data_IF_643778570650
#
_entry.id   IF_643778570650
#
_cell.length_a   1.000
_cell.length_b   1.000
_cell.length_c   1.000
_cell.angle_alpha   90.00
_cell.angle_beta   90.00
_cell.angle_gamma   90.00
#
_symmetry.space_group_name_H-M   'P 1'
#
loop_
_entity.id
_entity.type
_entity.pdbx_description
1 polymer ?
#
# COMPACT_ATOMS: atom_id res chain seq x y z
N UNK A 1 8.31 54.29 -14.98
CA UNK A 1 9.56 53.39 -14.05
C UNK A 1 8.45 52.51 -13.55
N UNK A 2 8.24 51.50 -14.45
CA UNK A 2 7.30 49.90 -14.10
C UNK A 2 7.76 49.36 -13.70
N UNK A 3 7.81 49.14 -12.34
CA UNK A 3 8.51 47.71 -11.57
C UNK A 3 7.74 46.09 -11.74
N UNK A 4 8.71 45.64 -12.44
CA UNK A 4 7.86 43.86 -13.25
C UNK A 4 8.16 43.81 -11.54
N UNK A 5 7.04 43.38 -11.23
CA UNK A 5 6.90 42.36 -10.40
C UNK A 5 7.39 40.90 -10.35
N UNK A 6 8.43 40.64 -10.05
CA UNK A 6 8.77 38.68 -10.49
C UNK A 6 8.15 37.98 -9.61
N UNK A 7 7.07 37.26 -10.20
CA UNK A 7 6.12 36.15 -9.44
C UNK A 7 7.36 35.32 -8.99
N UNK A 8 7.49 35.14 -7.97
CA UNK A 8 8.71 33.81 -6.92
C UNK A 8 7.53 32.94 -7.08
N UNK A 9 7.78 31.80 -8.21
CA UNK A 9 7.56 30.49 -8.14
C UNK A 9 7.03 30.04 -6.65
N UNK A 10 6.67 29.84 -5.90
CA UNK A 10 6.63 28.98 -4.58
C UNK A 10 6.75 27.49 -5.05
N UNK A 11 8.38 27.09 -4.53
CA UNK A 11 7.77 25.49 -4.92
C UNK A 11 7.15 24.96 -3.86
N UNK A 12 6.19 24.59 -5.09
CA UNK A 12 5.57 23.72 -4.21
C UNK A 12 6.07 22.58 -3.68
N UNK A 13 5.97 22.41 -2.30
CA UNK A 13 6.57 21.47 -1.49
C UNK A 13 6.03 19.55 -1.67
N UNK A 14 6.99 18.76 -1.50
CA UNK A 14 6.25 17.60 -1.61
C UNK A 14 5.21 17.12 -0.63
N UNK A 15 3.76 16.70 -0.89
CA UNK A 15 3.02 16.31 -0.02
C UNK A 15 2.84 15.14 0.01
N UNK A 16 3.08 14.98 1.32
CA UNK A 16 2.74 13.22 1.92
C UNK A 16 1.50 13.14 2.88
N UNK A 17 0.40 12.37 2.44
CA UNK A 17 -0.82 12.04 3.59
C UNK A 17 -0.66 10.56 3.59
N UNK A 18 -0.66 10.59 4.88
CA UNK A 18 -0.48 9.42 6.02
C UNK A 18 -2.06 8.84 6.18
N UNK A 19 -2.54 7.28 5.65
CA UNK A 19 -3.83 6.66 6.24
C UNK A 19 -3.49 5.40 7.18
N UNK A 20 -4.35 5.82 8.47
CA UNK A 20 -4.11 4.98 9.17
C UNK A 20 -5.01 3.06 8.81
N UNK A 21 -5.14 2.53 9.24
CA UNK A 21 -5.26 1.05 9.56
C UNK A 21 -7.36 1.39 9.19
N UNK A 22 -7.77 2.23 10.19
CA UNK A 22 -8.97 2.61 10.55
C UNK A 22 -9.71 3.53 9.34
N UNK A 23 -8.81 4.63 8.65
CA UNK A 23 -8.79 5.30 7.71
C UNK A 23 -9.40 4.27 6.41
N UNK A 24 -8.88 3.26 6.20
CA UNK A 24 -8.80 2.19 5.46
C UNK A 24 -9.43 0.73 5.50
N UNK A 25 -10.39 0.14 6.52
CA UNK A 25 -11.17 -0.52 7.11
C UNK A 25 -12.16 -1.14 6.40
N UNK A 26 -12.46 -0.46 5.55
CA UNK A 26 -13.75 -0.88 4.66
C UNK A 26 -13.64 -0.19 2.91
N UNK A 27 -14.47 -0.83 1.84
CA UNK A 27 -14.67 -0.62 0.88
C UNK A 27 -15.27 1.29 1.12
N UNK A 28 -15.82 1.42 1.68
CA UNK A 28 -16.05 2.82 1.47
C UNK A 28 -15.71 3.43 2.41
N UNK A 29 -14.45 3.56 2.82
CA UNK A 29 -13.12 4.36 3.84
C UNK A 29 -12.43 4.31 2.63
N UNK A 30 -11.91 3.42 1.61
CA UNK A 30 -11.18 2.97 0.71
C UNK A 30 -11.70 4.56 -0.40
N UNK A 31 -12.36 4.49 -0.92
CA UNK A 31 -13.79 5.25 -1.87
C UNK A 31 -13.48 6.40 -1.40
N UNK A 32 -13.72 6.75 0.09
CA UNK A 32 -13.45 8.33 0.35
C UNK A 32 -12.23 8.92 0.47
N UNK A 33 -11.34 8.21 0.75
CA UNK A 33 -9.91 8.47 0.63
C UNK A 33 -9.59 8.30 -0.55
N UNK A 34 -9.49 7.89 -1.41
CA UNK A 34 -9.79 8.17 -3.20
C UNK A 34 -10.37 9.26 -3.60
N UNK A 35 -11.35 9.58 -3.09
CA UNK A 35 -12.04 10.91 -3.59
C UNK A 35 -11.63 11.95 -2.78
N UNK A 36 -11.01 11.87 -1.65
CA UNK A 36 -10.19 12.81 -0.84
C UNK A 36 -8.78 13.29 -2.34
N UNK A 37 -8.34 12.27 -2.35
CA UNK A 37 -6.72 12.39 -3.42
C UNK A 37 -7.24 13.03 -4.45
N UNK A 38 -8.11 12.77 -5.03
CA UNK A 38 -8.30 13.33 -6.28
C UNK A 38 -8.68 14.82 -6.70
N UNK A 39 -9.22 15.53 -5.03
CA UNK A 39 -9.50 17.01 -5.00
C UNK A 39 -8.29 17.28 -4.91
N UNK A 40 -6.87 17.01 -4.07
CA UNK A 40 -5.68 17.70 -4.24
C UNK A 40 -5.15 17.91 -5.59
N UNK A 41 -4.86 19.56 -5.38
CA UNK A 41 -4.08 20.28 -6.55
C UNK A 41 -2.66 19.69 -7.07
N UNK A 42 -2.15 18.76 -6.01
CA UNK A 42 -0.59 18.25 -6.26
C UNK A 42 -1.04 16.86 -6.26
N UNK A 43 -0.10 15.74 -6.69
CA UNK A 43 0.08 14.59 -6.37
C UNK A 43 0.57 14.25 -5.62
N UNK A 44 -0.05 13.78 -4.71
CA UNK A 44 0.55 13.62 -3.07
C UNK A 44 1.52 12.09 -3.22
N UNK A 45 2.46 12.31 -2.15
CA UNK A 45 2.65 10.63 -1.96
C UNK A 45 1.59 10.19 -0.75
N UNK A 46 1.49 8.64 -0.77
CA UNK A 46 0.70 8.36 0.16
C UNK A 46 1.44 7.35 0.62
N UNK A 47 1.05 7.17 2.07
CA UNK A 47 1.78 5.99 2.70
C UNK A 47 0.39 5.66 3.68
N UNK A 48 0.71 4.43 3.21
CA UNK A 48 -0.93 3.80 4.30
C UNK A 48 -0.24 2.67 5.30
N UNK A 49 -1.26 2.23 5.75
CA UNK A 49 -1.21 1.18 7.01
C UNK A 49 -1.96 -0.36 6.01
N UNK A 50 -1.97 -1.48 6.51
CA UNK A 50 -3.06 -2.01 6.78
C UNK A 50 -4.14 -2.11 6.89
N UNK A 51 -5.56 -2.71 6.19
CA UNK A 51 -6.83 -2.14 6.07
C UNK A 51 -7.55 -2.86 7.51
N UNK A 52 -8.22 -1.76 8.36
CA UNK A 52 -9.08 -2.12 9.40
C UNK A 52 -7.86 -2.89 10.32
N UNK A 53 -8.01 -4.36 11.25
CA UNK A 53 -7.45 -5.43 11.84
C UNK A 53 -7.06 -6.44 11.07
N UNK A 54 -6.37 -5.80 9.83
CA UNK A 54 -5.60 -7.23 9.35
C UNK A 54 -4.14 -7.67 10.12
N UNK A 55 -3.56 -6.27 10.50
CA UNK A 55 -2.35 -6.68 11.02
C UNK A 55 -2.74 -7.36 12.30
N UNK A 56 -3.12 -7.56 13.18
CA UNK A 56 -3.61 -8.19 14.35
C UNK A 56 -4.38 -9.84 13.58
N UNK A 57 -4.86 -9.90 12.82
CA UNK A 57 -5.10 -11.07 12.60
C UNK A 57 -3.97 -11.94 12.08
N UNK A 58 -2.54 -10.97 11.18
CA UNK A 58 -1.86 -11.56 10.30
C UNK A 58 -0.77 -12.28 11.85
N UNK A 59 -0.61 -11.20 12.60
CA UNK A 59 0.46 -11.30 13.93
C UNK A 59 -0.90 -12.88 14.95
N UNK A 60 -2.11 -13.09 14.93
CA UNK A 60 -2.81 -14.43 15.50
C UNK A 60 -2.39 -15.59 14.36
N UNK A 61 -2.33 -15.12 13.16
CA UNK A 61 -1.81 -16.36 12.64
C UNK A 61 -0.26 -16.89 12.69
N UNK A 62 0.29 -15.99 12.57
CA UNK A 62 1.90 -16.33 13.33
C UNK A 62 2.01 -16.59 14.29
N UNK A 63 1.34 -16.44 15.73
CA UNK A 63 1.08 -16.69 16.82
C UNK A 63 0.56 -17.96 17.17
N UNK A 64 0.32 -18.68 16.18
CA UNK A 64 -1.11 -20.15 16.22
C UNK A 64 -0.16 -21.14 15.20
N UNK A 65 0.82 -20.65 14.40
CA UNK A 65 1.83 -21.28 13.52
C UNK A 65 2.90 -21.66 15.06
N UNK A 66 3.67 -20.99 15.56
CA UNK A 66 4.33 -20.78 16.36
C UNK A 66 4.10 -21.78 17.77
N UNK A 67 2.75 -22.11 18.06
CA UNK A 67 2.01 -23.06 18.66
C UNK A 67 1.90 -24.46 17.83
N UNK A 68 2.52 -24.12 16.68
CA UNK A 68 2.28 -25.64 16.31
C UNK A 68 0.87 -25.54 16.23
N UNK A 69 -0.60 -24.91 16.07
CA UNK A 69 -1.57 -24.96 15.85
C UNK A 69 -1.95 -24.75 14.11
N UNK A 70 -3.08 -25.20 14.02
CA UNK A 70 -3.12 -25.45 12.39
C UNK A 70 -3.94 -24.25 12.53
N UNK A 71 -3.54 -23.63 11.25
CA UNK A 71 -3.62 -22.14 10.59
C UNK A 71 -4.83 -22.31 9.41
N UNK A 72 -5.20 -23.41 9.14
CA UNK A 72 -5.65 -23.63 7.47
C UNK A 72 -7.07 -22.75 7.74
N UNK A 73 -7.81 -22.83 9.17
CA UNK A 73 -9.02 -22.12 8.82
C UNK A 73 -9.13 -20.65 9.39
N UNK A 74 -8.21 -20.38 10.17
CA UNK A 74 -7.95 -18.56 10.21
C UNK A 74 -7.59 -17.95 9.24
N UNK A 75 -6.27 -18.93 8.09
CA UNK A 75 -5.97 -18.05 6.53
C UNK A 75 -7.14 -18.34 5.71
N UNK A 76 -8.09 -19.38 5.90
CA UNK A 76 -9.78 -19.10 5.03
C UNK A 76 -10.42 -18.09 5.37
N UNK A 77 -10.32 -17.75 6.47
CA UNK A 77 -11.51 -16.54 6.81
C UNK A 77 -10.63 -15.23 6.49
N UNK A 78 -9.33 -15.23 7.05
CA UNK A 78 -8.73 -13.78 6.58
C UNK A 78 -8.35 -14.04 5.02
N UNK A 79 -8.31 -14.94 4.31
CA UNK A 79 -8.20 -14.72 2.90
C UNK A 79 -9.38 -14.04 2.32
N UNK A 80 -10.80 -14.89 2.71
CA UNK A 80 -12.08 -14.64 2.39
C UNK A 80 -12.44 -13.04 2.63
N UNK A 81 -12.13 -12.39 3.85
CA UNK A 81 -12.61 -11.38 4.59
C UNK A 81 -11.64 -10.16 3.44
N UNK A 82 -10.11 -10.42 2.94
CA UNK A 82 -9.66 -9.75 1.94
C UNK A 82 -9.96 -9.57 0.63
N UNK A 83 -10.70 -10.47 0.40
CA UNK A 83 -10.95 -11.12 -1.14
C UNK A 83 -12.22 -10.20 -1.34
N UNK A 84 -13.29 -9.74 -0.25
CA UNK A 84 -14.34 -9.40 0.04
C UNK A 84 -14.32 -7.97 0.15
N UNK A 85 -13.19 -7.47 0.74
CA UNK A 85 -12.37 -6.13 0.69
C UNK A 85 -12.49 -5.80 -0.39
N UNK A 86 -11.39 -6.25 -1.55
CA UNK A 86 -11.11 -5.85 -2.41
C UNK A 86 -12.45 -5.42 -3.86
N UNK A 87 -13.64 -7.21 -4.05
CA UNK A 87 -14.40 -6.97 -4.99
C UNK A 87 -15.86 -5.62 -4.79
N UNK A 88 -15.77 -5.64 -2.78
CA UNK A 88 -16.63 -4.44 -2.65
C UNK A 88 -15.74 -3.13 -2.97
N UNK A 89 -14.74 -2.77 -3.31
CA UNK A 89 -14.22 -1.75 -3.15
C UNK A 89 -13.61 -1.28 -5.09
N UNK A 90 -13.61 -2.49 -5.62
CA UNK A 90 -13.44 -2.29 -6.99
C UNK A 90 -14.37 -3.18 -8.08
N UNK A 91 -14.61 -2.32 -9.49
CA UNK A 91 -15.41 -3.31 -10.04
C UNK A 91 -14.50 -4.27 -10.94
N UNK A 92 -15.61 -5.49 -11.56
CA UNK A 92 -14.71 -6.76 -11.64
C UNK A 92 -13.48 -6.66 -12.20
N UNK A 93 -13.28 -6.20 -13.14
CA UNK A 93 -12.38 -6.06 -14.03
C UNK A 93 -10.79 -5.52 -13.51
N UNK A 94 -11.35 -4.45 -12.81
CA UNK A 94 -10.49 -3.82 -11.86
C UNK A 94 -9.79 -4.54 -11.06
N UNK A 95 -10.90 -5.13 -9.87
CA UNK A 95 -10.80 -6.04 -9.01
C UNK A 95 -10.08 -7.51 -9.07
N UNK A 96 -9.86 -7.91 -10.64
CA UNK A 96 -9.16 -9.39 -11.18
C UNK A 96 -7.61 -9.55 -10.64
N UNK A 97 -7.22 -7.92 -11.19
CA UNK A 97 -5.58 -7.74 -11.47
C UNK A 97 -5.11 -8.05 -9.39
N UNK A 98 -5.97 -6.99 -8.43
CA UNK A 98 -5.63 -6.99 -7.08
C UNK A 98 -5.73 -8.47 -6.36
N UNK A 99 -6.88 -9.17 -6.76
CA UNK A 99 -7.12 -10.50 -6.56
C UNK A 99 -6.08 -11.36 -7.04
N UNK A 100 -5.52 -11.27 -7.84
CA UNK A 100 -4.53 -12.03 -8.33
C UNK A 100 -3.09 -11.81 -7.10
N UNK A 101 -2.85 -10.74 -7.44
CA UNK A 101 -1.81 -10.20 -6.68
C UNK A 101 -1.86 -10.92 -5.03
N UNK A 102 -2.92 -10.79 -4.23
CA UNK A 102 -3.62 -10.98 -2.96
C UNK A 102 -3.38 -12.74 -2.86
N UNK A 103 -4.06 -12.95 -3.70
CA UNK A 103 -4.02 -14.90 -3.80
C UNK A 103 -2.89 -15.12 -3.52
N UNK A 104 -1.88 -14.49 -4.32
CA UNK A 104 -0.18 -15.05 -4.95
C UNK A 104 1.00 -14.65 -3.66
N UNK A 105 0.37 -13.75 -2.56
CA UNK A 105 0.73 -13.46 -1.19
C UNK A 105 0.05 -14.35 -0.15
N UNK A 106 -0.94 -14.62 0.03
CA UNK A 106 -1.58 -15.47 0.71
C UNK A 106 -1.41 -17.36 0.42
N UNK A 107 -0.88 -17.86 -0.59
CA UNK A 107 -0.45 -18.85 -0.98
C UNK A 107 0.57 -18.80 -0.04
N UNK A 108 1.73 -18.25 -0.47
CA UNK A 108 3.32 -18.16 0.18
C UNK A 108 2.87 -18.07 1.61
N UNK A 109 2.41 -17.96 2.40
CA UNK A 109 2.49 -17.71 4.28
C UNK A 109 2.60 -18.90 4.65
N UNK A 110 2.34 -20.03 3.96
CA UNK A 110 2.75 -21.46 4.56
C UNK A 110 4.23 -21.35 4.68
N UNK A 111 4.87 -21.22 3.32
CA UNK A 111 6.34 -21.11 3.30
C UNK A 111 6.83 -20.15 4.00
N UNK A 112 6.65 -18.86 4.25
CA UNK A 112 7.12 -17.93 4.56
C UNK A 112 7.19 -18.03 6.12
N UNK A 113 6.27 -18.60 6.90
CA UNK A 113 6.05 -19.14 8.17
C UNK A 113 7.12 -20.18 7.97
N UNK A 114 7.25 -20.70 7.53
CA UNK A 114 8.18 -22.22 7.48
C UNK A 114 9.96 -22.16 7.44
N UNK A 115 10.27 -20.61 6.83
CA UNK A 115 11.39 -20.12 6.95
C UNK A 115 11.49 -18.90 7.58
N UNK A 116 10.48 -18.96 8.87
CA UNK A 116 10.62 -17.79 9.58
C UNK A 116 10.58 -16.31 9.42
N UNK A 117 9.73 -15.96 8.29
CA UNK A 117 9.74 -14.99 7.31
C UNK A 117 9.02 -14.13 8.03
N UNK A 118 8.61 -14.16 8.73
CA UNK A 118 7.49 -13.34 9.60
C UNK A 118 6.87 -11.89 9.00
N UNK A 119 7.96 -11.30 8.58
CA UNK A 119 8.01 -9.70 8.13
C UNK A 119 6.92 -9.92 6.72
N UNK A 120 7.52 -10.67 5.98
CA UNK A 120 6.84 -11.17 4.55
C UNK A 120 5.25 -11.05 4.89
N UNK A 121 4.74 -11.82 5.85
CA UNK A 121 3.47 -12.05 5.83
C UNK A 121 2.82 -11.18 6.43
N UNK A 122 3.37 -9.66 7.31
CA UNK A 122 3.11 -8.56 7.91
C UNK A 122 2.83 -7.78 6.65
N UNK A 123 3.54 -7.83 5.92
CA UNK A 123 3.65 -7.05 5.26
C UNK A 123 2.63 -7.06 4.14
N UNK A 124 1.65 -7.94 3.80
CA UNK A 124 0.53 -8.32 3.12
C UNK A 124 -0.62 -7.24 3.15
N UNK A 125 -0.90 -6.76 4.37
CA UNK A 125 -1.79 -6.22 4.73
C UNK A 125 -1.33 -4.50 4.00
N UNK A 126 -0.22 -3.80 4.05
CA UNK A 126 0.09 -2.46 3.76
C UNK A 126 -0.16 -2.97 1.72
N UNK A 127 0.92 -4.34 1.08
CA UNK A 127 0.80 -4.37 0.00
C UNK A 127 -0.66 -4.18 -0.41
N UNK A 128 -1.35 -4.77 0.61
CA UNK A 128 -2.84 -4.80 0.07
C UNK A 128 -3.57 -3.76 -0.04
N UNK A 129 -2.94 -3.03 0.63
CA UNK A 129 -3.98 -1.28 0.71
C UNK A 129 -3.36 -0.67 0.00
N UNK A 130 -1.54 -0.50 -0.65
CA UNK A 130 -1.13 0.13 -1.50
C UNK A 130 -1.63 0.15 -2.48
N UNK A 131 -2.09 -1.25 -3.34
CA UNK A 131 -2.59 -1.66 -4.68
C UNK A 131 -4.04 -1.92 -4.82
N UNK A 132 -5.07 -1.92 -3.70
CA UNK A 132 -5.87 -1.48 -3.81
C UNK A 132 -6.28 0.30 -3.72
N UNK A 133 -6.12 0.67 -3.08
CA UNK A 133 -5.50 2.23 -2.79
C UNK A 133 -5.55 2.64 -4.35
N UNK A 134 -4.26 2.27 -5.06
CA UNK A 134 -4.05 2.50 -6.24
C UNK A 134 -4.68 2.42 -7.38
N UNK A 135 -5.39 1.40 -7.54
CA UNK A 135 -6.28 0.61 -8.09
C UNK A 135 -7.84 1.34 -8.07
N UNK A 136 -8.01 1.89 -7.16
CA UNK A 136 -9.10 2.74 -6.41
C UNK A 136 -9.35 3.69 -7.11
N UNK A 137 -7.78 4.88 -7.12
CA UNK A 137 -7.41 5.99 -8.16
C UNK A 137 -7.79 6.05 -9.49
N UNK A 138 -7.12 5.07 -9.86
CA UNK A 138 -6.84 4.43 -11.36
C UNK A 138 -8.66 4.50 -11.80
N UNK A 139 -8.81 4.03 -11.34
CA UNK A 139 -10.54 3.63 -11.49
C UNK A 139 -11.47 5.13 -11.25
N UNK A 140 -10.65 6.06 -10.88
CA UNK A 140 -11.38 7.43 -10.15
C UNK A 140 -10.88 8.11 -11.06
N UNK A 141 -9.85 7.73 -12.24
CA UNK A 141 -9.28 8.53 -13.27
C UNK A 141 -8.09 9.12 -13.19
N UNK A 142 -7.45 9.25 -11.73
CA UNK A 142 -6.70 9.81 -11.38
C UNK A 142 -5.08 8.09 -11.17
N UNK A 143 -4.41 8.40 -12.29
CA UNK A 143 -3.20 7.64 -12.65
C UNK A 143 -2.30 7.33 -11.20
N UNK A 144 -2.00 6.17 -10.66
CA UNK A 144 -1.86 6.12 -9.56
C UNK A 144 -1.05 4.84 -9.37
N UNK A 145 0.05 4.50 -8.68
CA UNK A 145 1.12 3.40 -8.75
C UNK A 145 1.18 2.72 -7.09
N UNK A 146 1.23 1.33 -7.02
CA UNK A 146 1.67 0.88 -5.27
C UNK A 146 3.07 0.78 -6.10
N UNK A 147 4.35 0.84 -4.65
CA UNK A 147 5.23 0.97 -4.46
C UNK A 147 5.23 0.29 -3.22
N UNK A 148 6.40 -0.78 -3.53
CA UNK A 148 6.42 -2.03 -2.41
C UNK A 148 7.91 -1.20 -1.84
N UNK A 149 7.61 -0.60 -0.54
CA UNK A 149 8.76 -0.04 0.42
C UNK A 149 9.86 -0.74 0.60
N UNK A 150 10.09 -2.22 0.51
CA UNK A 150 11.03 -3.04 0.33
C UNK A 150 11.88 -3.01 -0.87
N UNK A 151 11.43 -2.41 -2.04
CA UNK A 151 12.04 -2.40 -3.13
C UNK A 151 13.07 -1.09 -2.78
N UNK A 152 13.18 -0.07 -2.36
CA UNK A 152 13.27 1.30 -2.19
C UNK A 152 14.43 1.46 -0.96
N UNK A 153 13.34 1.20 0.46
CA UNK A 153 14.00 1.03 1.93
C UNK A 153 14.88 0.17 2.02
N UNK A 154 16.39 0.88 2.41
CA UNK A 154 17.59 0.13 3.06
C UNK A 154 17.81 0.33 4.39
N UNK A 155 18.13 -0.87 4.90
CA UNK A 155 18.74 -0.46 6.48
C UNK A 155 19.87 -1.13 6.71
N UNK A 156 20.96 -0.58 7.03
CA UNK A 156 22.19 -0.94 7.44
C UNK A 156 21.82 -0.87 9.29
N UNK A 157 22.33 -2.19 9.54
CA UNK A 157 22.73 -2.56 11.33
C UNK A 157 21.26 -1.87 12.13
N UNK A 158 19.97 -1.91 11.07
CA UNK A 158 18.56 -1.81 12.01
C UNK A 158 18.41 0.14 11.71
N UNK A 159 19.11 0.57 11.11
CA UNK A 159 19.09 2.04 10.86
C UNK A 159 18.55 2.24 9.64
N UNK A 160 17.86 2.90 8.92
CA UNK A 160 17.47 3.39 7.46
C UNK A 160 18.74 3.67 6.94
N UNK A 161 19.25 3.19 5.98
CA UNK A 161 20.40 3.79 5.13
C UNK A 161 19.41 5.02 3.92
N UNK A 162 19.59 6.24 4.36
CA UNK A 162 18.76 7.02 3.46
C UNK A 162 19.51 7.47 2.45
N UNK A 163 20.66 7.49 2.00
CA UNK A 163 21.30 7.65 0.71
C UNK A 163 21.18 6.24 -0.16
N UNK A 164 21.07 5.11 0.18
CA UNK A 164 20.65 4.17 -0.68
C UNK A 164 19.66 4.25 -1.05
N UNK A 165 18.26 4.47 -0.32
CA UNK A 165 16.80 4.20 -0.05
C UNK A 165 16.63 5.16 -1.26
N UNK A 166 17.49 6.48 -0.88
CA UNK A 166 17.03 7.51 -2.09
C UNK A 166 17.34 7.24 -3.68
N UNK A 167 18.68 6.71 -3.40
CA UNK A 167 19.28 6.27 -4.79
C UNK A 167 17.83 5.14 -5.34
N UNK A 168 17.37 4.49 -4.82
CA UNK A 168 16.61 2.84 -5.19
C UNK A 168 15.20 3.96 -5.49
N UNK A 169 14.50 4.68 -4.51
CA UNK A 169 13.38 5.39 -4.76
C UNK A 169 13.48 5.85 -6.05
N UNK A 170 14.69 7.07 -6.48
CA UNK A 170 14.86 7.83 -7.54
C UNK A 170 14.52 7.23 -8.79
N UNK A 171 15.61 5.70 -9.13
CA UNK A 171 15.52 5.07 -10.13
C UNK A 171 13.75 4.21 -10.08
N UNK A 172 13.03 4.09 -8.70
CA UNK A 172 11.79 3.50 -9.14
C UNK A 172 10.83 4.44 -9.63
N UNK A 173 10.67 5.19 -9.08
CA UNK A 173 10.04 6.98 -9.33
C UNK A 173 10.34 6.80 -11.08
N UNK A 174 11.85 6.82 -11.99
CA UNK A 174 11.64 7.18 -13.12
C UNK A 174 10.96 6.14 -13.98
N UNK A 175 10.57 4.88 -13.56
CA UNK A 175 10.16 4.26 -14.21
C UNK A 175 8.51 4.26 -14.53
N UNK A 176 8.15 4.97 -12.99
CA UNK A 176 6.67 5.45 -13.36
C UNK A 176 6.29 7.39 -13.16
N UNK A 177 7.11 7.70 -14.37
CA UNK A 177 7.30 9.29 -14.30
C UNK A 177 5.96 9.59 -14.66
N UNK A 178 4.91 8.93 -15.47
CA UNK A 178 3.70 8.65 -16.04
C UNK A 178 2.49 8.84 -15.03
N UNK A 179 2.82 8.20 -14.15
CA UNK A 179 1.64 8.50 -12.69
C UNK A 179 1.52 9.43 -11.67
N UNK A 180 0.57 10.24 -11.41
CA UNK A 180 -0.14 11.12 -10.65
C UNK A 180 -0.19 10.71 -9.59
N UNK A 181 0.20 9.58 -8.71
CA UNK A 181 0.18 9.14 -7.21
C UNK A 181 0.80 8.14 -7.12
N UNK A 182 1.98 8.27 -6.21
CA UNK A 182 2.51 7.08 -5.53
C UNK A 182 1.97 6.68 -4.28
N UNK A 183 1.61 5.38 -4.34
CA UNK A 183 0.99 4.96 -2.99
C UNK A 183 1.86 3.75 -2.38
N UNK A 184 2.33 4.13 -0.92
CA UNK A 184 3.18 3.00 -0.27
C UNK A 184 2.97 2.47 1.06
#
# INVERSE_FOLDING_TARGET
MSQQLTAVSARRGLEVHKFGGSSLANASRFQAVAALLKQQPAVPWVVVSAPGDTTDALLLLIASYQRAEDISQPLATLSTQLQQLVTATLPDFAAAAVLTALNSWLQQIPGWLASEQTNEVLAIGELLSATLLAASLTEQGTSAVALDARDFLVFANKEPDWQQSTTKLGALIAGHRSEKCHVV
#
